data_IF_968366482414
#
_entry.id   IF_968366482414
#
_cell.length_a   1.000
_cell.length_b   1.000
_cell.length_c   1.000
_cell.angle_alpha   90.00
_cell.angle_beta   90.00
_cell.angle_gamma   90.00
#
_symmetry.space_group_name_H-M   'P 1'
#
loop_
_entity.id
_entity.type
_entity.pdbx_description
1 polymer ?
#
# COMPACT_ATOMS: atom_id res chain seq x y z
N UNK A 1 19.14 -17.87 5.12
CA UNK A 1 17.56 -16.89 5.34
C UNK A 1 16.46 -17.19 4.52
N UNK A 2 15.49 -17.57 4.71
CA UNK A 2 14.05 -18.08 4.02
C UNK A 2 13.53 -17.13 3.20
N UNK A 3 13.95 -17.38 1.55
CA UNK A 3 13.29 -16.27 0.96
C UNK A 3 12.18 -16.07 0.83
N UNK A 4 10.76 -16.23 1.45
CA UNK A 4 9.31 -15.71 1.90
C UNK A 4 10.31 -15.02 3.06
N UNK A 5 10.83 -15.32 4.18
CA UNK A 5 11.45 -14.29 4.65
C UNK A 5 11.86 -13.20 4.18
N UNK A 6 12.48 -12.69 3.24
CA UNK A 6 13.58 -11.55 2.59
C UNK A 6 12.09 -10.82 1.94
N UNK A 7 11.05 -11.73 1.07
CA UNK A 7 10.06 -11.21 0.47
C UNK A 7 8.72 -10.59 1.51
N UNK A 8 8.97 -11.01 3.15
CA UNK A 8 7.70 -10.42 4.04
C UNK A 8 8.63 -9.02 4.26
N UNK A 9 10.14 -8.83 4.05
CA UNK A 9 11.10 -7.44 4.69
C UNK A 9 10.91 -6.73 3.79
N UNK A 10 10.65 -6.87 2.30
CA UNK A 10 10.60 -6.11 1.25
C UNK A 10 9.09 -5.34 1.29
N UNK A 11 8.38 -6.47 1.57
CA UNK A 11 7.11 -5.91 1.65
C UNK A 11 7.07 -4.79 2.96
N UNK A 12 7.27 -5.15 4.16
CA UNK A 12 7.24 -4.09 5.32
C UNK A 12 8.06 -2.82 4.95
N UNK A 13 9.12 -3.19 4.46
CA UNK A 13 9.87 -1.79 3.72
C UNK A 13 9.17 -0.66 2.89
N UNK A 14 8.22 -1.23 1.82
CA UNK A 14 7.17 -0.51 1.34
C UNK A 14 6.34 0.11 2.05
N UNK A 15 5.76 -0.67 3.02
CA UNK A 15 4.69 0.29 4.29
C UNK A 15 5.15 1.25 4.44
N UNK A 16 7.04 1.20 4.99
CA UNK A 16 7.57 2.19 6.07
C UNK A 16 7.29 3.44 5.33
N UNK A 17 8.05 3.15 3.56
CA UNK A 17 8.01 4.22 2.65
C UNK A 17 6.91 4.83 1.80
N UNK A 18 6.02 3.93 2.47
CA UNK A 18 4.63 4.50 2.24
C UNK A 18 3.91 5.59 3.07
N UNK A 19 4.27 5.56 4.25
CA UNK A 19 4.25 6.09 5.62
C UNK A 19 5.38 7.53 5.36
N UNK A 20 6.10 7.30 5.64
CA UNK A 20 7.31 7.90 5.06
C UNK A 20 7.33 9.58 3.67
N UNK A 21 6.59 8.47 3.04
CA UNK A 21 6.12 9.59 1.88
C UNK A 21 5.02 10.01 1.55
N UNK A 22 3.96 10.04 2.59
CA UNK A 22 2.42 9.94 2.56
C UNK A 22 2.01 11.27 2.08
N UNK A 23 2.24 12.35 2.42
CA UNK A 23 2.47 13.87 2.15
C UNK A 23 3.03 14.18 0.49
N UNK A 24 3.89 12.88 -0.25
CA UNK A 24 4.01 13.31 -1.29
C UNK A 24 3.26 12.25 -2.53
N UNK A 25 1.99 12.57 -3.06
CA UNK A 25 1.42 11.72 -3.31
C UNK A 25 2.19 10.78 -4.43
N UNK A 26 2.67 11.39 -5.48
CA UNK A 26 3.69 10.54 -6.06
C UNK A 26 4.64 9.56 -5.77
N UNK A 27 5.28 9.75 -4.80
CA UNK A 27 5.98 9.18 -3.99
C UNK A 27 5.37 7.81 -3.38
N UNK A 28 4.31 8.70 -2.54
CA UNK A 28 3.42 7.52 -2.53
C UNK A 28 2.83 6.62 -3.09
N UNK A 29 2.08 6.64 -4.24
CA UNK A 29 1.87 6.35 -4.84
C UNK A 29 3.00 4.79 -5.64
N UNK A 30 4.04 5.07 -5.90
CA UNK A 30 5.06 4.85 -6.66
C UNK A 30 5.28 3.74 -5.21
N UNK A 31 5.91 3.39 -4.02
CA UNK A 31 5.56 2.61 -2.90
C UNK A 31 4.48 2.16 -2.84
N UNK A 32 3.45 2.44 -3.26
CA UNK A 32 2.12 1.35 -2.75
C UNK A 32 1.92 0.27 -4.22
N UNK A 33 2.32 0.72 -5.42
CA UNK A 33 2.25 -0.27 -6.45
C UNK A 33 3.58 -1.32 -6.34
N UNK A 34 4.97 -0.57 -5.88
CA UNK A 34 5.80 -1.72 -5.02
C UNK A 34 5.55 -2.60 -4.03
N UNK A 35 4.68 -1.94 -2.57
CA UNK A 35 4.25 -2.87 -2.15
C UNK A 35 3.46 -3.89 -2.60
N UNK A 36 2.22 -3.91 -3.30
CA UNK A 36 0.99 -4.51 -3.85
C UNK A 36 1.86 -5.76 -4.84
N UNK A 37 2.95 -5.41 -5.54
CA UNK A 37 3.62 -6.10 -6.47
C UNK A 37 4.60 -6.87 -5.37
N UNK A 38 5.34 -6.51 -4.10
CA UNK A 38 5.70 -7.23 -3.34
C UNK A 38 5.17 -8.33 -2.67
N UNK A 39 4.11 -8.00 -1.82
CA UNK A 39 3.42 -8.76 -1.24
C UNK A 39 2.75 -10.10 -2.00
N UNK A 40 1.90 -9.91 -3.06
CA UNK A 40 1.94 -10.71 -3.98
C UNK A 40 3.28 -11.79 -4.25
N UNK A 41 4.25 -11.61 -4.27
CA UNK A 41 5.34 -12.11 -4.04
C UNK A 41 5.78 -13.30 -3.07
N UNK A 42 4.75 -13.31 -1.63
CA UNK A 42 5.24 -13.81 -0.55
C UNK A 42 4.59 -14.93 -0.86
N UNK A 43 3.05 -15.66 -1.06
CA UNK A 43 2.55 -16.34 -1.06
C UNK A 43 2.77 -17.49 -2.24
N UNK A 44 3.38 -16.74 -3.54
CA UNK A 44 4.09 -17.70 -4.41
C UNK A 44 5.24 -17.69 -4.15
N UNK A 45 6.59 -17.38 -3.40
CA UNK A 45 7.72 -17.80 -2.93
C UNK A 45 7.25 -19.16 -1.87
N UNK A 46 6.49 -18.85 -1.36
CA UNK A 46 5.93 -19.88 -0.25
C UNK A 46 5.35 -21.08 -0.87
N UNK A 47 4.90 -20.89 -1.58
CA UNK A 47 4.55 -22.13 -2.66
C UNK A 47 5.43 -22.62 -3.22
N UNK A 48 6.23 -22.11 -3.88
CA UNK A 48 7.43 -22.77 -4.40
C UNK A 48 8.35 -23.46 -4.00
N UNK A 49 8.63 -22.78 -2.44
CA UNK A 49 9.64 -23.44 -2.17
C UNK A 49 8.94 -25.04 -1.12
N UNK A 50 7.42 -24.91 -1.19
CA UNK A 50 7.29 -26.07 -0.21
C UNK A 50 6.81 -27.39 -0.86
N UNK A 51 6.76 -26.55 -2.33
CA UNK A 51 5.80 -27.52 -3.57
C UNK A 51 5.82 -28.84 -3.44
N UNK A 52 6.52 -29.75 -3.00
CA UNK A 52 6.58 -31.04 -2.52
C UNK A 52 6.51 -31.53 -1.39
N UNK A 53 5.74 -30.47 -0.50
CA UNK A 53 5.87 -31.15 1.13
C UNK A 53 3.93 -31.71 1.07
N UNK A 54 3.75 -32.59 0.78
CA UNK A 54 1.94 -32.96 0.61
C UNK A 54 1.40 -32.27 1.98
N UNK A 55 1.62 -32.19 3.67
CA UNK A 55 1.05 -31.70 4.66
C UNK A 55 1.06 -30.25 4.03
N UNK A 56 1.96 -29.88 3.66
CA UNK A 56 2.01 -28.00 3.03
C UNK A 56 1.03 -27.85 2.25
N UNK A 57 0.67 -28.84 1.00
CA UNK A 57 -0.03 -28.85 -0.52
C UNK A 57 -1.42 -28.76 0.77
N UNK A 58 -1.62 -29.85 1.38
CA UNK A 58 -3.22 -29.80 1.68
C UNK A 58 -3.45 -28.84 2.79
N UNK A 59 -2.58 -28.40 3.62
CA UNK A 59 -3.29 -27.17 4.35
C UNK A 59 -3.05 -25.99 3.46
N UNK A 60 -2.44 -25.85 2.45
CA UNK A 60 -2.20 -24.65 1.65
C UNK A 60 -3.48 -24.09 0.85
N UNK A 61 -4.42 -25.48 0.22
CA UNK A 61 -5.64 -25.71 -0.44
C UNK A 61 -6.71 -24.92 0.63
N UNK A 62 -6.64 -25.84 1.45
CA UNK A 62 -7.96 -25.00 2.66
C UNK A 62 -7.59 -23.70 2.83
N UNK A 63 -6.39 -23.26 2.99
CA UNK A 63 -6.06 -21.27 2.95
C UNK A 63 -6.71 -21.05 1.73
N UNK A 64 -6.20 -21.19 0.54
CA UNK A 64 -6.78 -20.72 -0.53
C UNK A 64 -8.31 -20.86 -0.56
N UNK A 65 -8.90 -21.49 -0.33
CA UNK A 65 -10.45 -21.26 -0.20
C UNK A 65 -11.13 -20.51 0.81
N UNK A 66 -9.88 -20.10 2.26
CA UNK A 66 -10.43 -18.96 3.22
C UNK A 66 -10.15 -17.11 2.58
N UNK A 67 -9.16 -17.54 1.50
CA UNK A 67 -8.90 -15.97 0.94
C UNK A 67 -9.62 -15.90 -0.17
N UNK A 68 -10.06 -16.90 -0.98
CA UNK A 68 -11.16 -16.44 -1.74
C UNK A 68 -12.50 -16.00 -1.29
N UNK A 69 -12.86 -16.74 0.12
CA UNK A 69 -14.05 -15.94 0.42
C UNK A 69 -14.17 -14.42 0.87
N UNK A 70 -12.96 -14.06 1.64
CA UNK A 70 -12.77 -12.81 1.81
C UNK A 70 -12.78 -11.38 1.11
N UNK A 71 -12.94 -10.59 1.44
CA UNK A 71 -13.22 -9.55 0.50
C UNK A 71 -12.26 -8.64 0.28
N UNK A 72 -10.97 -8.76 1.22
CA UNK A 72 -9.81 -7.34 1.73
C UNK A 72 -8.82 -8.68 0.85
N UNK A 73 -8.78 -9.73 0.74
CA UNK A 73 -7.84 -10.70 0.29
C UNK A 73 -8.53 -10.69 -0.89
N UNK A 74 -9.84 -11.09 -1.63
CA UNK A 74 -10.07 -10.73 -3.11
C UNK A 74 -9.83 -9.23 -3.71
N UNK A 75 -9.41 -7.96 -2.81
CA UNK A 75 -9.65 -6.70 -2.78
C UNK A 75 -8.08 -6.34 -3.39
N UNK A 76 -7.05 -7.27 -2.92
CA UNK A 76 -5.58 -7.29 -3.04
C UNK A 76 -5.13 -7.89 -4.27
N UNK A 77 -5.90 -8.86 -5.30
CA UNK A 77 -5.93 -9.84 -5.88
C UNK A 77 -6.35 -8.47 -7.36
N UNK A 78 -7.25 -8.03 -7.00
CA UNK A 78 -7.81 -6.85 -7.99
C UNK A 78 -6.98 -5.48 -8.05
N UNK A 79 -6.86 -5.08 -6.94
CA UNK A 79 -5.89 -3.85 -6.98
C UNK A 79 -4.16 -4.53 -7.82
N UNK A 80 -3.86 -5.26 -7.43
CA UNK A 80 -2.43 -5.50 -7.90
C UNK A 80 -3.22 -6.00 -10.00
N UNK A 81 -4.00 -6.74 -10.22
CA UNK A 81 -4.31 -6.48 -11.31
C UNK A 81 -4.69 -5.24 -12.29
N UNK A 82 -4.98 -4.12 -11.79
CA UNK A 82 -5.05 -2.82 -12.22
C UNK A 82 -3.94 -2.17 -12.45
N UNK A 83 -3.15 -2.25 -11.28
CA UNK A 83 -1.61 -1.60 -11.20
C UNK A 83 -0.93 -2.47 -11.98
N UNK A 84 -0.74 -3.58 -12.78
CA UNK A 84 0.02 -4.40 -13.88
C UNK A 84 -0.94 -4.33 -15.08
N UNK A 85 -1.82 -3.99 -15.65
CA UNK A 85 -2.47 -4.26 -16.71
C UNK A 85 -3.08 -3.14 -17.12
N UNK A 86 -3.94 -1.88 -16.33
CA UNK A 86 -4.76 -0.96 -16.84
C UNK A 86 -4.32 0.16 -16.91
N UNK A 87 -4.13 0.89 -15.12
CA UNK A 87 -3.41 1.94 -14.90
C UNK A 87 -2.52 2.35 -13.42
N UNK A 88 -1.24 2.94 -13.24
CA UNK A 88 -1.02 3.48 -11.96
C UNK A 88 -1.69 3.37 -11.12
N UNK A 89 -1.76 2.89 -10.08
CA UNK A 89 -3.05 2.50 -8.79
C UNK A 89 -3.05 4.14 -8.41
N UNK A 90 -4.45 4.73 -8.17
CA UNK A 90 -4.53 6.32 -8.33
C UNK A 90 -5.24 6.56 -6.95
N UNK A 91 -4.87 6.19 -6.02
CA UNK A 91 -6.34 6.49 -4.64
C UNK A 91 -6.56 7.87 -4.66
N UNK A 92 -7.71 8.00 -4.50
CA UNK A 92 -8.43 9.24 -3.86
C UNK A 92 -7.67 9.65 -2.12
N UNK A 93 -7.76 11.06 -2.55
CA UNK A 93 -6.64 11.76 -1.01
C UNK A 93 -7.83 12.65 -0.74
N UNK A 94 -7.53 12.33 0.78
CA UNK A 94 -8.51 13.54 1.70
C UNK A 94 -7.35 14.22 2.57
N UNK A 95 -7.33 15.59 2.92
CA UNK A 95 -6.29 16.32 3.00
C UNK A 95 -7.06 16.79 4.07
N UNK A 96 -6.33 16.94 5.49
CA UNK A 96 -6.83 16.92 7.09
C UNK A 96 -5.97 18.69 7.35
N UNK A 97 -5.60 19.84 6.82
CA UNK A 97 -5.01 21.25 7.16
C UNK A 97 -5.40 21.88 8.62
N UNK A 98 -4.67 21.61 9.44
CA UNK A 98 -4.79 22.19 10.85
C UNK A 98 -4.71 23.88 11.12
N UNK A 99 -3.61 23.95 10.14
CA UNK A 99 -2.93 25.95 10.19
C UNK A 99 -2.11 26.14 8.68
N UNK A 100 -2.52 26.81 8.15
CA UNK A 100 -1.50 27.38 7.16
C UNK A 100 -1.31 28.76 7.03
N UNK A 101 0.11 29.39 7.38
CA UNK A 101 -0.42 30.96 7.43
C UNK A 101 0.82 31.31 7.06
N UNK A 102 0.84 32.23 5.54
CA UNK A 102 1.86 32.97 5.01
C UNK A 102 1.37 34.03 4.81
N UNK A 103 2.59 34.56 5.20
CA UNK A 103 3.17 35.93 5.59
C UNK A 103 3.58 36.90 4.73
N UNK A 104 4.21 36.00 3.58
CA UNK A 104 4.76 36.73 2.25
C UNK A 104 5.19 35.79 1.16
N UNK A 105 4.53 35.74 -0.12
CA UNK A 105 4.68 34.75 -1.25
C UNK A 105 5.82 35.03 -2.06
N UNK A 106 6.85 34.19 -2.13
CA UNK A 106 7.79 34.98 -2.75
C UNK A 106 7.86 35.24 -4.47
N UNK A 107 8.49 36.60 -4.85
CA UNK A 107 8.17 37.02 -6.08
C UNK A 107 8.08 36.34 -7.11
N UNK A 108 6.69 35.76 -7.69
CA UNK A 108 6.62 34.73 -9.32
C UNK A 108 6.11 33.14 -8.64
N UNK A 109 6.15 33.17 -7.40
CA UNK A 109 5.52 31.80 -6.97
C UNK A 109 4.12 32.15 -6.79
N UNK A 110 3.22 30.94 -6.34
CA UNK A 110 2.23 31.08 -5.61
C UNK A 110 1.98 29.58 -5.07
N UNK A 111 1.57 29.72 -3.88
CA UNK A 111 1.03 28.56 -2.76
C UNK A 111 -0.36 28.22 -3.46
N UNK A 112 -0.31 26.66 -3.66
CA UNK A 112 -1.18 25.84 -4.13
C UNK A 112 -1.58 24.44 -3.81
N UNK A 113 -2.14 24.16 -3.00
CA UNK A 113 -3.30 22.96 -2.54
C UNK A 113 -3.36 21.99 -4.21
N UNK A 114 -2.81 20.90 -4.56
CA UNK A 114 -2.96 19.82 -5.51
C UNK A 114 -4.25 19.06 -5.66
N UNK A 115 -4.74 18.97 -6.76
CA UNK A 115 -5.85 17.94 -7.11
C UNK A 115 -5.78 16.61 -5.46
N UNK A 116 -4.49 15.92 -5.60
CA UNK A 116 -4.10 15.19 -4.66
C UNK A 116 -3.69 15.77 -3.11
N UNK A 117 -4.52 16.49 -2.85
CA UNK A 117 -4.27 17.56 -1.90
C UNK A 117 -2.91 17.53 -1.16
N UNK A 118 -1.86 17.82 -2.04
CA UNK A 118 -0.52 18.05 -1.69
C UNK A 118 -0.40 19.55 -1.64
N UNK A 119 0.29 20.07 -0.29
CA UNK A 119 0.58 21.93 -0.67
C UNK A 119 2.03 21.92 -1.34
N UNK A 120 1.89 22.65 -1.93
CA UNK A 120 3.08 23.17 -3.21
C UNK A 120 3.27 24.49 -3.12
N UNK A 121 4.60 24.91 -3.53
CA UNK A 121 5.25 26.29 -4.00
C UNK A 121 5.14 25.59 -5.99
N UNK A 122 4.46 26.77 -6.62
CA UNK A 122 4.57 26.85 -7.99
C UNK A 122 4.58 27.90 -8.55
N UNK A 123 5.70 27.78 -9.66
CA UNK A 123 6.05 29.17 -10.33
C UNK A 123 6.11 28.59 -12.10
N UNK A 124 5.31 29.76 -12.72
CA UNK A 124 5.06 29.51 -14.01
C UNK A 124 6.47 30.49 -14.64
N UNK A 125 7.46 29.88 -15.14
CA UNK A 125 7.98 30.71 -16.05
C UNK A 125 8.12 30.95 -17.28
N UNK A 126 7.01 29.87 -17.75
CA UNK A 126 6.04 30.74 -19.07
C UNK A 126 4.66 30.06 -18.68
N UNK A 127 4.30 29.88 -20.21
CA UNK A 127 2.68 28.93 -20.79
C UNK A 127 2.87 27.53 -20.71
N UNK A 128 4.16 26.83 -21.07
CA UNK A 128 3.68 25.47 -20.71
C UNK A 128 4.86 24.84 -19.83
N UNK A 129 5.05 25.39 -19.08
CA UNK A 129 6.89 24.80 -18.16
C UNK A 129 6.09 25.33 -16.18
N UNK A 130 5.71 24.19 -15.68
CA UNK A 130 5.64 24.20 -14.24
C UNK A 130 6.61 23.77 -13.38
N UNK A 131 6.90 24.87 -12.31
CA UNK A 131 8.38 23.94 -11.56
C UNK A 131 7.21 24.09 -10.22
N UNK A 132 7.36 22.82 -9.58
CA UNK A 132 6.56 22.73 -8.54
C UNK A 132 7.93 22.10 -7.39
N UNK A 133 7.61 22.43 -6.07
CA UNK A 133 8.42 22.05 -4.79
C UNK A 133 7.43 22.02 -3.97
N UNK A 134 7.41 20.84 -3.28
CA UNK A 134 6.96 20.45 -1.94
C UNK A 134 6.92 21.33 -1.02
N UNK A 135 5.70 21.81 -0.21
CA UNK A 135 6.22 22.79 1.13
C UNK A 135 6.40 22.21 2.17
N UNK A 136 7.29 21.90 2.53
CA UNK A 136 7.82 20.95 3.47
C UNK A 136 7.32 21.48 4.52
N UNK A 137 7.76 22.87 5.06
CA UNK A 137 7.69 23.60 6.08
C UNK A 137 5.86 22.80 6.64
N UNK A 138 4.74 23.09 5.76
CA UNK A 138 3.71 22.62 6.01
C UNK A 138 3.62 21.44 6.49
N UNK A 139 4.36 20.14 6.78
CA UNK A 139 4.21 18.77 6.86
C UNK A 139 3.53 18.72 8.27
N UNK A 140 3.89 19.70 9.30
CA UNK A 140 3.70 18.90 10.48
C UNK A 140 1.94 19.77 10.77
N UNK A 141 1.28 20.35 9.93
CA UNK A 141 -0.20 21.05 9.73
C UNK A 141 -0.91 19.99 8.43
N UNK A 142 0.10 19.43 8.14
CA UNK A 142 -0.87 18.35 7.14
C UNK A 142 -0.84 17.07 6.94
N UNK A 143 -2.12 16.27 6.92
CA UNK A 143 -2.27 14.90 6.82
C UNK A 143 -3.24 14.48 5.60
N UNK A 144 -2.39 13.60 4.75
CA UNK A 144 -3.27 13.15 3.47
C UNK A 144 -3.55 11.61 3.82
N UNK A 145 -4.73 11.54 3.81
CA UNK A 145 -5.12 9.75 3.75
C UNK A 145 -5.55 9.73 2.64
N UNK A 146 -5.29 8.05 2.17
CA UNK A 146 -5.92 7.86 1.08
C UNK A 146 -6.41 6.50 0.91
N UNK A 147 -7.59 6.70 -0.11
CA UNK A 147 -8.68 5.95 -0.41
C UNK A 147 -8.35 5.28 -2.02
N UNK A 148 -8.83 4.02 -1.67
CA UNK A 148 -9.53 3.50 -3.38
C UNK A 148 -10.30 3.69 -3.29
N UNK A 149 -10.82 4.60 -4.99
CA UNK A 149 -11.78 4.10 -5.60
C UNK A 149 -12.03 3.39 -6.57
N UNK A 150 -10.69 2.85 -7.67
CA UNK A 150 -10.59 1.80 -8.28
C UNK A 150 -9.35 1.22 -7.95
N UNK A 151 -9.90 -0.21 -8.03
CA UNK A 151 -11.02 -0.66 -7.57
C UNK A 151 -11.46 -0.24 -5.72
N UNK A 152 -12.56 -0.11 -6.27
CA UNK A 152 -13.45 0.14 -4.41
C UNK A 152 -13.16 -0.35 -3.28
N UNK A 153 -12.86 0.74 -2.35
CA UNK A 153 -12.01 -0.18 -1.31
C UNK A 153 -13.20 -0.83 -0.72
N UNK A 154 -12.90 -2.15 0.31
CA UNK A 154 -13.14 -3.83 0.65
C UNK A 154 -13.58 -3.23 1.60
N UNK A 155 -15.07 -3.35 2.21
CA UNK A 155 -15.71 -3.33 3.65
C UNK A 155 -15.37 -4.23 4.61
N UNK A 156 -15.16 -5.21 4.22
CA UNK A 156 -14.77 -6.20 5.72
C UNK A 156 -13.23 -7.09 5.26
N UNK A 157 -12.81 -7.53 6.38
CA UNK A 157 -12.03 -8.39 6.97
C UNK A 157 -12.23 -9.56 7.46
N UNK A 158 -12.80 -10.51 7.21
CA UNK A 158 -13.16 -12.00 8.12
C UNK A 158 -14.22 -11.48 9.25
N UNK A 159 -14.97 -10.98 8.36
CA UNK A 159 -16.01 -10.57 8.96
C UNK A 159 -16.58 -8.93 9.66
N UNK A 160 -15.16 -8.56 10.16
CA UNK A 160 -14.39 -6.95 10.81
C UNK A 160 -15.08 -6.26 10.03
N UNK A 161 -16.06 -4.72 10.08
CA UNK A 161 -15.88 -4.10 9.42
C UNK A 161 -14.59 -3.10 9.39
N UNK A 162 -14.15 -3.05 7.77
CA UNK A 162 -13.01 -1.91 7.55
C UNK A 162 -13.59 -0.78 6.24
N UNK A 163 -14.46 -0.44 6.05
CA UNK A 163 -14.94 0.33 4.92
C UNK A 163 -14.18 1.75 5.16
N UNK A 164 -13.63 2.26 6.54
CA UNK A 164 -13.17 3.31 6.65
C UNK A 164 -12.09 3.21 6.65
N UNK A 165 -11.32 2.33 6.54
CA UNK A 165 -9.69 2.05 6.61
C UNK A 165 -8.93 3.19 5.29
N UNK A 166 -8.29 3.70 5.60
CA UNK A 166 -7.02 4.07 4.76
C UNK A 166 -6.36 3.02 3.86
N UNK A 167 -5.63 3.41 2.98
CA UNK A 167 -4.80 2.58 1.97
C UNK A 167 -3.62 1.78 2.84
N UNK A 168 -3.12 2.65 4.03
CA UNK A 168 -2.13 2.27 4.84
C UNK A 168 -2.51 1.24 5.55
N UNK A 169 -3.76 1.16 6.02
CA UNK A 169 -4.34 0.41 7.29
C UNK A 169 -5.13 -0.87 6.48
N UNK A 170 -5.13 -0.20 5.48
CA UNK A 170 -5.76 -1.92 5.02
C UNK A 170 -4.56 -2.69 3.95
N UNK A 171 -3.30 -2.00 3.89
CA UNK A 171 -1.95 -2.79 3.45
C UNK A 171 -1.29 -3.64 4.21
N UNK A 172 -1.30 -2.59 5.61
CA UNK A 172 -0.92 -3.45 6.71
C UNK A 172 -1.93 -4.65 7.51
N UNK A 173 -3.20 -4.27 7.32
CA UNK A 173 -4.05 -5.63 7.71
C UNK A 173 -3.75 -7.06 6.54
N UNK A 174 -3.46 -6.53 5.46
CA UNK A 174 -2.93 -7.60 4.37
C UNK A 174 -1.71 -8.22 4.51
N UNK A 175 -0.63 -7.37 4.81
CA UNK A 175 0.54 -7.64 5.46
C UNK A 175 0.80 -9.01 6.71
N UNK A 176 0.09 -8.31 7.68
CA UNK A 176 -0.13 -8.88 8.72
C UNK A 176 -0.66 -10.50 8.58
N UNK A 177 -2.15 -10.43 7.94
CA UNK A 177 -2.61 -11.76 7.19
C UNK A 177 -1.20 -12.75 6.77
N UNK A 178 -0.71 -12.18 6.06
CA UNK A 178 0.74 -12.50 5.15
C UNK A 178 1.84 -13.74 6.21
N UNK A 179 1.78 -12.50 6.86
CA UNK A 179 2.74 -12.73 8.38
C UNK A 179 2.14 -14.22 9.08
N UNK A 180 1.07 -14.25 9.07
CA UNK A 180 0.08 -15.06 9.80
C UNK A 180 0.46 -16.62 9.02
N UNK A 181 0.10 -16.25 7.72
CA UNK A 181 0.33 -17.39 6.88
C UNK A 181 1.61 -18.16 6.43
N UNK A 182 2.48 -17.24 6.63
CA UNK A 182 3.92 -17.67 6.73
C UNK A 182 4.49 -18.45 8.25
N UNK A 183 3.56 -18.12 9.10
CA UNK A 183 4.33 -18.32 10.42
C UNK A 183 3.37 -19.97 10.44
N UNK A 184 2.14 -20.03 10.19
CA UNK A 184 1.34 -21.10 10.35
C UNK A 184 1.88 -22.16 9.21
N UNK A 185 2.60 -21.90 7.71
CA UNK A 185 3.06 -22.66 7.16
C UNK A 185 4.66 -23.36 7.44
N UNK A 186 5.07 -22.09 8.60
CA UNK A 186 6.63 -23.17 8.91
C UNK A 186 6.24 -24.06 10.22
N UNK A 187 4.97 -23.90 11.12
CA UNK A 187 4.53 -24.46 11.83
C UNK A 187 4.28 -26.08 11.49
N UNK A 188 3.39 -25.95 9.98
CA UNK A 188 3.04 -26.91 9.34
C UNK A 188 4.01 -28.05 8.70
N UNK A 189 5.42 -27.52 8.45
CA UNK A 189 6.49 -27.65 7.64
C UNK A 189 7.50 -28.55 8.70
N UNK A 190 7.25 -28.00 10.14
CA UNK A 190 8.39 -28.46 11.02
C UNK A 190 7.46 -29.86 11.81
N UNK A 191 6.36 -29.84 11.95
CA UNK A 191 5.08 -31.14 12.50
C UNK A 191 5.73 -32.15 11.44
N UNK A 192 6.10 -31.97 10.13
CA UNK A 192 6.34 -32.75 9.05
C UNK A 192 7.70 -33.79 9.13
N UNK A 193 8.90 -32.95 9.71
CA UNK A 193 9.97 -33.28 10.12
C UNK A 193 10.58 -34.45 11.75
N UNK A 194 9.21 -34.30 11.76
CA UNK A 194 9.17 -35.58 12.99
C UNK A 194 8.08 -36.60 12.86
#
# INVERSE_FOLDING_TARGET
MDQTQEKLKEARYFIKKMVQTQKRPDEFRYNLDAFINSARSITWVLQKQNAKNPKFIGWYEKKRQEMQGDELLRFMVKARNVSVKEEVLNPDSLTHIRHIYIEQVPKGWSFVITRRGEPVWVKYPNTQNEIRIHANEYDEEVTIYYFFDKPKSPKTFFNTNIERFDVIRLCKLYLGYLEDIVKEAHTIIESASN
#
